data_IF_986622749705
#
_entry.id   IF_986622749705
#
_cell.length_a   1.000
_cell.length_b   1.000
_cell.length_c   1.000
_cell.angle_alpha   90.00
_cell.angle_beta   90.00
_cell.angle_gamma   90.00
#
_symmetry.space_group_name_H-M   'P 1'
#
loop_
_entity.id
_entity.type
_entity.pdbx_description
1 polymer ?
#
# COMPACT_ATOMS: atom_id res chain seq x y z
N UNK A 1 -31.69 -11.21 27.26
CA UNK A 1 -30.69 -11.13 28.11
C UNK A 1 -29.63 -12.55 27.44
N UNK A 2 -30.77 -13.57 27.39
CA UNK A 2 -29.83 -14.77 26.87
C UNK A 2 -28.93 -14.79 25.45
N UNK A 3 -29.79 -14.04 24.28
CA UNK A 3 -29.21 -13.66 23.59
C UNK A 3 -27.73 -13.31 23.49
N UNK A 4 -27.25 -12.65 24.16
CA UNK A 4 -26.30 -11.53 24.90
C UNK A 4 -24.79 -12.75 25.23
N UNK A 5 -25.93 -13.07 26.08
CA UNK A 5 -24.67 -14.30 27.01
C UNK A 5 -24.16 -15.15 26.05
N UNK A 6 -24.59 -15.52 24.71
CA UNK A 6 -24.25 -16.52 23.32
C UNK A 6 -23.67 -16.01 22.83
N UNK A 7 -23.62 -14.52 22.44
CA UNK A 7 -22.78 -14.07 21.66
C UNK A 7 -21.01 -13.90 22.07
N UNK A 8 -21.24 -13.52 23.68
CA UNK A 8 -20.13 -13.14 24.11
C UNK A 8 -19.07 -14.50 24.45
N UNK A 9 -20.03 -15.68 24.96
CA UNK A 9 -19.28 -17.09 25.15
C UNK A 9 -18.80 -17.13 23.66
N UNK A 10 -19.44 -17.04 22.49
CA UNK A 10 -19.00 -17.54 20.87
C UNK A 10 -17.88 -16.85 20.86
N UNK A 11 -17.77 -15.38 21.15
CA UNK A 11 -16.33 -14.57 20.94
C UNK A 11 -15.01 -14.65 21.74
N UNK A 12 -15.28 -15.54 22.95
CA UNK A 12 -14.38 -15.67 23.75
C UNK A 12 -14.14 -17.06 23.31
N UNK A 13 -15.03 -18.44 22.58
CA UNK A 13 -14.39 -19.11 22.14
C UNK A 13 -13.75 -19.15 20.77
N UNK A 14 -14.16 -17.77 19.94
CA UNK A 14 -13.49 -18.07 18.50
C UNK A 14 -12.15 -17.02 18.98
N UNK A 15 -11.99 -15.84 20.11
CA UNK A 15 -10.50 -15.77 20.50
C UNK A 15 -9.66 -16.79 21.04
N UNK A 16 -10.06 -17.70 21.66
CA UNK A 16 -9.03 -19.09 22.41
C UNK A 16 -8.84 -19.72 21.40
N UNK A 17 -9.48 -19.93 20.13
CA UNK A 17 -9.02 -20.89 18.86
C UNK A 17 -8.57 -19.91 18.26
N UNK A 18 -8.34 -18.69 18.22
CA UNK A 18 -7.23 -17.81 17.79
C UNK A 18 -6.44 -17.69 18.39
N UNK A 19 -6.27 -17.84 19.43
CA UNK A 19 -4.65 -17.21 20.24
C UNK A 19 -4.19 -18.94 20.00
N UNK A 20 -4.83 -20.16 20.11
CA UNK A 20 -4.44 -21.55 20.08
C UNK A 20 -3.64 -21.37 18.59
N UNK A 21 -4.38 -21.22 17.85
CA UNK A 21 -3.56 -21.57 16.37
C UNK A 21 -2.44 -20.75 16.04
N UNK A 22 -2.72 -19.34 16.88
CA UNK A 22 -1.33 -18.46 16.34
C UNK A 22 -0.27 -19.27 17.06
N UNK A 23 -0.45 -19.33 18.51
CA UNK A 23 0.51 -20.24 19.57
C UNK A 23 1.52 -21.62 18.30
N UNK A 24 0.54 -22.46 17.93
CA UNK A 24 0.70 -23.84 16.74
C UNK A 24 1.32 -22.96 15.71
N UNK A 25 0.90 -22.32 14.94
CA UNK A 25 1.71 -21.71 13.63
C UNK A 25 3.33 -20.97 14.36
N UNK A 26 3.44 -20.39 15.60
CA UNK A 26 4.34 -19.81 16.12
C UNK A 26 5.13 -20.61 16.44
N UNK A 27 4.88 -21.98 16.90
CA UNK A 27 5.73 -23.23 17.04
C UNK A 27 5.69 -23.84 15.98
N UNK A 28 5.46 -23.89 14.90
CA UNK A 28 6.07 -24.13 13.26
C UNK A 28 6.75 -23.38 12.71
N UNK A 29 6.79 -22.11 13.09
CA UNK A 29 8.12 -21.13 13.10
C UNK A 29 9.50 -21.52 13.79
N UNK A 30 9.30 -22.05 15.08
CA UNK A 30 9.87 -21.90 15.66
C UNK A 30 10.55 -23.45 15.85
N UNK A 31 10.27 -24.07 15.52
CA UNK A 31 10.48 -25.36 15.10
C UNK A 31 11.68 -25.47 13.55
N UNK A 32 11.22 -24.37 12.36
CA UNK A 32 12.11 -24.45 11.50
C UNK A 32 12.14 -22.55 11.15
N UNK A 33 13.48 -22.34 11.57
CA UNK A 33 13.30 -21.03 11.98
C UNK A 33 14.16 -20.58 10.31
N UNK A 34 14.93 -21.52 9.30
CA UNK A 34 15.62 -21.36 7.90
C UNK A 34 14.25 -21.04 6.80
N UNK A 35 13.39 -21.78 7.22
CA UNK A 35 12.28 -21.57 6.54
C UNK A 35 11.14 -20.24 6.69
N UNK A 36 11.14 -19.72 5.47
CA UNK A 36 10.56 -18.05 5.62
C UNK A 36 8.82 -18.68 6.34
N UNK A 37 7.68 -17.92 6.46
CA UNK A 37 6.30 -18.17 6.49
C UNK A 37 6.25 -17.70 4.71
N UNK A 38 4.82 -18.35 3.68
CA UNK A 38 4.56 -18.13 2.90
C UNK A 38 3.99 -16.54 2.47
N UNK A 39 3.65 -15.90 4.21
CA UNK A 39 3.31 -14.73 3.81
C UNK A 39 4.19 -13.56 3.56
N UNK A 40 5.57 -13.85 4.10
CA UNK A 40 7.01 -12.85 3.78
C UNK A 40 7.41 -12.98 1.95
N UNK A 41 6.76 -13.89 1.16
CA UNK A 41 7.09 -13.80 -0.16
C UNK A 41 5.75 -13.17 -0.97
N UNK A 42 4.96 -12.99 -0.48
CA UNK A 42 4.17 -12.04 -1.05
C UNK A 42 4.11 -10.67 -0.46
N UNK A 43 4.21 -10.22 1.01
CA UNK A 43 4.66 -8.93 1.41
C UNK A 43 5.56 -8.22 1.09
N UNK A 44 7.17 -9.00 0.67
CA UNK A 44 8.11 -7.85 0.31
C UNK A 44 8.08 -7.93 -0.93
N UNK A 45 7.98 -8.57 -1.91
CA UNK A 45 7.91 -7.69 -3.82
C UNK A 45 6.74 -7.03 -3.21
N UNK A 46 5.68 -6.71 -2.69
CA UNK A 46 4.96 -5.37 -2.51
C UNK A 46 5.51 -4.30 -2.09
N UNK A 47 5.94 -4.62 -0.81
CA UNK A 47 6.77 -3.65 -0.40
C UNK A 47 7.66 -2.85 -1.19
N UNK A 48 8.23 -3.42 -1.70
CA UNK A 48 9.61 -3.18 -2.58
C UNK A 48 9.10 -2.06 -3.52
N UNK A 49 8.05 -2.96 -4.32
CA UNK A 49 7.58 -2.79 -5.44
C UNK A 49 6.98 -1.33 -5.34
N UNK A 50 6.17 -0.63 -4.22
CA UNK A 50 5.69 -0.12 -3.51
C UNK A 50 7.12 1.23 -3.34
N UNK A 51 8.27 0.95 -2.71
CA UNK A 51 8.98 1.81 -2.31
C UNK A 51 9.82 2.21 -3.65
N UNK A 52 10.09 1.28 -4.63
CA UNK A 52 10.54 1.43 -5.87
C UNK A 52 9.89 2.95 -6.56
N UNK A 53 8.49 2.35 -6.81
CA UNK A 53 7.72 3.30 -7.31
C UNK A 53 7.67 4.63 -7.10
N UNK A 54 7.91 5.01 -5.32
CA UNK A 54 7.22 6.01 -5.09
C UNK A 54 8.69 6.79 -5.10
N UNK A 55 9.76 6.14 -4.99
CA UNK A 55 10.86 7.31 -4.97
C UNK A 55 11.62 7.50 -6.53
N UNK A 56 11.03 6.26 -7.24
CA UNK A 56 11.49 6.78 -8.76
C UNK A 56 10.49 7.94 -8.97
N UNK A 57 9.09 8.13 -8.56
CA UNK A 57 8.39 9.15 -8.84
C UNK A 57 8.57 10.38 -8.24
N UNK A 58 8.79 10.46 -6.88
CA UNK A 58 9.64 11.48 -5.67
C UNK A 58 10.48 11.92 -6.96
N UNK A 59 11.70 11.46 -6.90
CA UNK A 59 12.67 12.34 -7.71
C UNK A 59 12.61 12.56 -9.29
N UNK A 60 11.89 11.85 -10.27
CA UNK A 60 11.45 12.51 -11.38
C UNK A 60 10.62 13.90 -11.71
N UNK A 61 9.66 13.82 -10.59
CA UNK A 61 8.56 14.80 -10.78
C UNK A 61 9.38 15.82 -10.89
N UNK A 62 9.92 16.40 -9.96
CA UNK A 62 10.76 18.29 -9.78
C UNK A 62 11.12 18.49 -11.51
N UNK A 63 11.69 17.20 -11.86
CA UNK A 63 12.35 17.91 -13.10
C UNK A 63 11.15 17.51 -14.28
N UNK A 64 10.75 17.01 -14.25
CA UNK A 64 9.48 16.83 -15.30
C UNK A 64 8.53 18.27 -14.89
N UNK A 65 8.00 18.88 -14.02
CA UNK A 65 7.48 20.46 -13.76
C UNK A 65 8.73 20.99 -14.36
N UNK A 66 9.53 21.19 -14.18
CA UNK A 66 10.79 22.21 -14.02
C UNK A 66 10.92 22.41 -15.87
N UNK A 67 11.17 21.19 -16.97
CA UNK A 67 11.41 20.88 -18.01
C UNK A 67 10.03 21.26 -18.75
N UNK A 68 9.20 20.03 -18.45
CA UNK A 68 7.63 20.09 -19.37
C UNK A 68 6.77 21.34 -19.30
N UNK A 69 6.19 21.60 -18.09
CA UNK A 69 5.49 22.54 -17.50
C UNK A 69 5.96 24.44 -17.48
N UNK A 70 7.38 24.18 -17.37
CA UNK A 70 8.38 25.32 -17.41
C UNK A 70 7.57 26.23 -16.41
N UNK A 71 7.04 25.09 -15.11
CA UNK A 71 6.81 26.21 -13.82
C UNK A 71 8.44 26.02 -13.29
N UNK A 72 8.07 27.39 -12.93
CA UNK A 72 9.66 27.83 -11.98
C UNK A 72 10.04 26.88 -10.94
N UNK A 73 10.90 26.83 -10.31
CA UNK A 73 11.63 25.83 -9.35
C UNK A 73 10.81 25.67 -8.17
N UNK A 74 10.50 26.93 -7.93
CA UNK A 74 9.56 26.79 -5.82
C UNK A 74 8.01 25.99 -6.37
N UNK A 75 6.96 26.11 -7.59
CA UNK A 75 6.13 25.57 -8.06
C UNK A 75 6.42 23.82 -8.08
N UNK A 76 7.78 23.67 -8.80
CA UNK A 76 8.41 22.39 -8.64
C UNK A 76 8.47 21.73 -7.35
N UNK A 77 8.70 22.00 -6.47
CA UNK A 77 9.05 21.97 -5.12
C UNK A 77 7.90 21.82 -4.02
N UNK A 78 6.90 22.62 -4.49
CA UNK A 78 5.55 22.51 -3.67
C UNK A 78 5.01 21.28 -4.18
N UNK A 79 4.53 20.88 -5.59
CA UNK A 79 3.95 19.68 -6.22
C UNK A 79 4.21 18.69 -5.60
N UNK A 80 6.02 18.48 -5.48
CA UNK A 80 6.35 17.08 -5.06
C UNK A 80 6.13 17.30 -3.40
N UNK A 81 6.39 18.12 -2.88
CA UNK A 81 5.55 18.44 -1.52
C UNK A 81 4.16 18.08 -1.72
N UNK A 82 3.40 17.93 -2.02
CA UNK A 82 2.14 17.98 -1.69
C UNK A 82 1.88 16.50 -3.00
N UNK A 83 2.49 16.10 -3.42
CA UNK A 83 2.40 14.27 -3.90
C UNK A 83 2.65 13.61 -2.67
N UNK A 84 3.59 14.35 -1.96
CA UNK A 84 4.58 13.50 -0.48
C UNK A 84 3.23 13.53 0.64
N UNK A 85 2.53 14.78 1.01
CA UNK A 85 1.81 14.97 1.61
C UNK A 85 0.61 13.92 1.39
N UNK A 86 0.18 13.94 0.30
CA UNK A 86 -1.18 13.04 -0.19
C UNK A 86 -0.73 11.37 -0.38
N UNK A 87 0.67 11.37 -0.68
CA UNK A 87 0.69 10.10 -0.73
C UNK A 87 0.64 9.31 0.67
N UNK A 88 0.89 9.90 1.77
CA UNK A 88 0.94 9.57 3.32
C UNK A 88 -0.54 9.99 4.11
N UNK A 89 -1.32 10.41 3.38
CA UNK A 89 -2.41 10.65 3.60
C UNK A 89 -3.67 10.19 3.16
N UNK A 90 -3.58 9.29 2.14
CA UNK A 90 -4.22 8.18 1.52
C UNK A 90 -4.38 7.26 2.05
N UNK A 91 -3.06 6.76 2.70
CA UNK A 91 -2.94 4.92 3.44
C UNK A 91 -4.23 5.29 4.73
N UNK A 92 -4.03 6.54 5.57
CA UNK A 92 -5.27 7.15 6.90
C UNK A 92 -6.62 7.03 5.88
N UNK A 93 -6.76 7.58 4.97
CA UNK A 93 -8.21 7.86 4.85
C UNK A 93 -8.89 6.23 4.14
N UNK A 94 -7.78 5.31 3.65
CA UNK A 94 -7.85 4.11 3.21
C UNK A 94 -8.46 3.08 4.10
N UNK A 95 -7.59 3.14 4.95
CA UNK A 95 -8.15 2.47 6.87
C UNK A 95 -8.86 2.91 6.93
N UNK A 96 -9.70 4.20 7.27
CA UNK A 96 -10.79 4.53 7.53
C UNK A 96 -12.15 4.06 7.03
N UNK A 97 -11.66 3.96 5.43
CA UNK A 97 -13.10 3.61 4.91
C UNK A 97 -12.92 1.95 4.62
N UNK A 98 -11.52 1.40 4.91
CA UNK A 98 -12.06 -0.22 5.09
C UNK A 98 -12.40 -0.90 6.40
N UNK A 99 -12.33 -0.03 7.38
CA UNK A 99 -13.09 -0.28 9.26
C UNK A 99 -14.76 -0.60 8.82
N UNK A 100 -14.93 0.82 8.00
CA UNK A 100 -16.22 1.06 8.29
C UNK A 100 -17.05 0.26 7.39
N UNK A 101 -16.52 0.21 5.63
CA UNK A 101 -17.44 -0.43 4.58
C UNK A 101 -17.10 -1.40 4.03
N UNK A 102 -16.19 -2.02 3.46
CA UNK A 102 -15.62 -2.79 2.54
C UNK A 102 -14.44 -3.81 3.24
N UNK A 103 -14.61 -3.91 4.39
CA UNK A 103 -13.53 -4.98 4.74
C UNK A 103 -12.01 -4.96 4.67
N UNK A 104 -11.44 -5.56 5.51
CA UNK A 104 -9.51 -4.98 4.94
C UNK A 104 -9.43 -6.13 3.61
N UNK A 105 -9.46 -6.73 3.27
CA UNK A 105 -9.08 -7.48 2.20
C UNK A 105 -9.28 -7.00 1.21
N UNK A 106 -10.86 -6.74 0.92
CA UNK A 106 -11.09 -5.86 -0.52
C UNK A 106 -10.67 -4.92 -0.76
N UNK A 107 -10.67 -3.85 0.45
CA UNK A 107 -9.77 -2.64 0.63
C UNK A 107 -7.97 -2.74 -0.49
N UNK A 108 -7.59 -2.78 -0.03
CA UNK A 108 -6.39 -3.68 0.20
C UNK A 108 -5.99 -4.10 -1.43
N UNK A 109 -6.95 -4.99 -1.70
CA UNK A 109 -6.89 -5.26 -3.29
C UNK A 109 -7.36 -4.33 -4.22
N UNK A 110 -8.48 -3.66 -3.70
CA UNK A 110 -9.07 -2.53 -4.77
C UNK A 110 -7.73 -1.03 -4.89
N UNK A 111 -7.03 -0.94 -4.03
CA UNK A 111 -5.93 0.31 -3.34
C UNK A 111 -4.71 0.08 -4.59
N UNK A 112 -4.65 -1.84 -4.62
CA UNK A 112 -3.56 -1.77 -5.17
C UNK A 112 -3.65 -2.15 -6.88
N UNK A 113 -4.96 -2.26 -7.22
CA UNK A 113 -4.92 -2.29 -8.93
C UNK A 113 -5.11 -0.90 -9.23
N UNK A 114 -5.32 0.45 -7.99
CA UNK A 114 -5.86 1.78 -8.52
C UNK A 114 -4.01 1.95 -8.63
N UNK A 115 -3.90 1.44 -7.54
CA UNK A 115 -2.17 2.07 -7.74
C UNK A 115 -1.21 1.35 -9.08
N UNK A 116 -1.71 0.60 -9.28
CA UNK A 116 -0.90 0.07 -10.67
C UNK A 116 -0.94 0.45 -11.99
N UNK A 117 -2.98 0.97 -12.19
CA UNK A 117 -2.91 1.88 -13.15
C UNK A 117 -2.25 3.06 -13.22
N UNK A 118 -2.50 3.87 -12.11
CA UNK A 118 -2.20 4.77 -11.56
C UNK A 118 -0.42 5.17 -12.13
N UNK A 119 0.20 4.23 -11.67
CA UNK A 119 1.75 4.07 -12.68
C UNK A 119 2.52 3.58 -13.50
N UNK A 120 0.91 2.90 -14.18
CA UNK A 120 1.18 2.79 -15.77
C UNK A 120 0.77 3.76 -16.14
N UNK A 121 -0.26 4.79 -16.41
CA UNK A 121 -0.49 5.84 -16.64
C UNK A 121 0.68 6.84 -16.85
N UNK A 122 1.09 7.09 -15.46
CA UNK A 122 2.51 8.33 -15.38
C UNK A 122 3.23 7.22 -16.22
N UNK A 123 4.04 6.28 -16.31
CA UNK A 123 4.76 5.52 -17.36
C UNK A 123 4.54 5.78 -18.51
N UNK A 124 3.42 5.39 -19.41
CA UNK A 124 2.79 5.52 -20.52
C UNK A 124 3.50 6.96 -21.10
N UNK A 125 2.50 8.29 -19.73
CA UNK A 125 2.85 9.84 -20.33
C UNK A 125 4.31 10.19 -20.21
N UNK A 126 5.16 9.48 -19.44
CA UNK A 126 6.78 9.57 -19.81
C UNK A 126 7.53 9.37 -20.47
N UNK A 127 6.85 8.08 -21.65
CA UNK A 127 7.41 7.29 -22.63
C UNK A 127 7.38 8.51 -23.81
N UNK A 128 6.02 9.28 -24.08
CA UNK A 128 5.18 10.38 -24.38
C UNK A 128 6.76 11.62 -24.56
N UNK A 129 6.49 11.59 -23.53
CA UNK A 129 7.73 12.97 -23.12
C UNK A 129 9.14 12.51 -23.52
N UNK A 130 9.86 11.48 -23.22
CA UNK A 130 10.84 11.37 -23.81
C UNK A 130 11.30 11.25 -24.96
N UNK A 131 10.35 10.52 -26.15
CA UNK A 131 10.04 11.30 -27.36
C UNK A 131 10.00 11.95 -27.40
N UNK A 132 9.36 12.74 -27.34
CA UNK A 132 9.53 14.51 -27.79
C UNK A 132 10.66 15.15 -27.31
N UNK A 133 11.50 15.15 -26.23
CA UNK A 133 12.57 15.59 -25.80
C UNK A 133 13.45 15.24 -26.61
N UNK A 134 13.90 13.90 -27.49
CA UNK A 134 14.83 13.79 -28.06
C UNK A 134 14.74 14.39 -29.68
N UNK A 135 13.77 14.89 -30.18
CA UNK A 135 13.49 15.44 -31.36
C UNK A 135 13.16 16.87 -31.18
#
# INVERSE_FOLDING_TARGET
>A
MSEKLNLEELQLKVKEKEALLNAEIDAKIQRNPEKLPQAIYYIVPNEFGERYCFYGLSNTLNGYIKKHLKLGETKGIQYVSMFKSLSYFTPLLGAALSDSFFGKYETIVALSFLYVIGMSLTAMYAEKIFHLLIL
#
